data_IF_323014231434
#
_entry.id   IF_323014231434
#
_cell.length_a   1.000
_cell.length_b   1.000
_cell.length_c   1.000
_cell.angle_alpha   90.00
_cell.angle_beta   90.00
_cell.angle_gamma   90.00
#
_symmetry.space_group_name_H-M   'P 1'
#
loop_
_entity.id
_entity.type
_entity.pdbx_description
1 polymer ?
#
# COMPACT_ATOMS: atom_id res chain seq x y z
N UNK A 1 -28.25 61.57 33.80
CA UNK A 1 -27.64 62.77 34.17
C UNK A 1 -27.06 62.44 35.55
N UNK A 2 -25.62 62.35 35.43
CA UNK A 2 -24.97 62.06 36.72
C UNK A 2 -24.41 62.89 36.91
N UNK A 3 -23.84 63.22 38.17
CA UNK A 3 -23.41 64.24 38.95
C UNK A 3 -22.78 65.68 37.81
N UNK A 4 -21.71 65.02 37.04
CA UNK A 4 -20.32 65.81 36.47
C UNK A 4 -21.62 66.35 35.12
N UNK A 5 -22.54 66.01 34.43
CA UNK A 5 -23.67 66.27 33.50
C UNK A 5 -23.62 67.53 33.72
N UNK A 6 -24.43 67.75 35.06
CA UNK A 6 -24.87 69.21 35.78
C UNK A 6 -24.13 70.35 36.06
N UNK A 7 -22.64 70.33 35.99
CA UNK A 7 -21.77 71.21 36.18
C UNK A 7 -21.18 71.01 35.27
N UNK A 8 -21.43 70.73 33.83
CA UNK A 8 -20.97 70.86 32.70
C UNK A 8 -21.17 72.34 31.82
N UNK A 9 -20.30 72.84 31.68
CA UNK A 9 -20.34 73.35 30.51
C UNK A 9 -21.55 73.69 29.54
N UNK A 10 -22.05 72.41 28.77
CA UNK A 10 -22.79 71.99 28.33
C UNK A 10 -24.42 72.23 28.65
N UNK A 11 -24.43 71.72 29.92
CA UNK A 11 -25.96 72.25 30.50
C UNK A 11 -25.87 73.40 31.22
N UNK A 12 -24.90 74.10 31.57
CA UNK A 12 -25.10 75.63 31.88
C UNK A 12 -25.57 76.53 30.73
N UNK A 13 -24.94 76.04 29.48
CA UNK A 13 -24.85 77.06 28.08
C UNK A 13 -26.77 76.41 27.57
N UNK A 14 -27.12 75.11 28.14
CA UNK A 14 -28.74 74.01 27.75
C UNK A 14 -29.73 75.46 27.91
N UNK A 15 -29.11 75.70 29.01
CA UNK A 15 -30.03 76.50 29.97
C UNK A 15 -30.14 78.13 29.61
N UNK A 16 -28.93 78.84 29.67
CA UNK A 16 -29.10 80.00 28.65
C UNK A 16 -29.69 80.20 27.36
N UNK A 17 -29.85 79.13 26.78
CA UNK A 17 -30.63 78.92 25.52
C UNK A 17 -32.16 79.07 25.29
N UNK A 18 -32.37 78.27 26.73
CA UNK A 18 -34.03 78.16 27.05
C UNK A 18 -34.53 79.40 27.68
N UNK A 19 -33.20 80.19 28.28
CA UNK A 19 -33.74 81.98 28.89
C UNK A 19 -33.63 82.71 27.39
N UNK A 20 -32.95 82.41 26.59
CA UNK A 20 -32.79 83.50 25.24
C UNK A 20 -34.42 82.89 24.61
N UNK A 21 -34.88 82.16 24.87
CA UNK A 21 -36.12 81.81 24.37
C UNK A 21 -36.05 80.65 23.33
N UNK A 22 -34.75 80.08 23.05
CA UNK A 22 -34.75 79.06 22.29
C UNK A 22 -35.53 77.45 22.77
N UNK A 23 -35.88 77.15 21.31
CA UNK A 23 -36.61 75.77 21.76
C UNK A 23 -35.55 75.11 21.51
N UNK A 24 -35.60 73.74 22.83
CA UNK A 24 -34.19 72.77 22.42
C UNK A 24 -34.85 71.00 22.73
N UNK A 25 -34.85 70.20 21.23
CA UNK A 25 -35.68 68.95 21.09
C UNK A 25 -34.15 67.79 21.41
N UNK A 26 -34.13 67.11 21.78
CA UNK A 26 -33.25 66.06 21.95
C UNK A 26 -33.64 64.78 22.46
N UNK A 27 -32.79 63.63 22.15
CA UNK A 27 -32.78 62.07 22.85
C UNK A 27 -31.67 62.46 24.15
N UNK A 28 -32.38 62.69 25.55
CA UNK A 28 -31.11 61.96 26.54
C UNK A 28 -31.24 60.78 27.31
N UNK A 29 -29.77 60.78 27.98
CA UNK A 29 -29.90 59.13 28.53
C UNK A 29 -30.21 59.91 30.32
N UNK A 30 -31.02 59.45 30.94
CA UNK A 30 -31.41 59.79 32.38
C UNK A 30 -31.09 58.94 33.37
N UNK A 31 -31.49 58.54 34.40
CA UNK A 31 -31.12 57.94 35.58
C UNK A 31 -32.07 58.22 36.31
N UNK A 32 -32.97 57.15 36.67
CA UNK A 32 -34.39 57.15 37.67
C UNK A 32 -34.28 57.08 39.38
N UNK A 33 -34.86 57.70 39.94
CA UNK A 33 -34.76 57.34 41.31
C UNK A 33 -34.12 56.13 42.15
N UNK A 34 -34.50 54.72 41.18
CA UNK A 34 -34.47 53.40 41.77
C UNK A 34 -33.16 53.24 40.62
N UNK A 35 -32.41 54.39 40.21
CA UNK A 35 -31.24 53.89 39.36
C UNK A 35 -30.87 53.42 38.10
N UNK A 36 -31.94 53.12 37.55
CA UNK A 36 -32.28 52.54 36.26
C UNK A 36 -32.16 54.05 35.27
N UNK A 37 -30.89 53.20 33.70
CA UNK A 37 -31.31 53.69 32.87
C UNK A 37 -32.01 54.05 32.02
N UNK A 38 -32.80 55.20 31.67
CA UNK A 38 -34.03 55.08 30.41
C UNK A 38 -33.29 56.81 30.14
N UNK A 39 -33.76 56.24 28.24
CA UNK A 39 -33.92 57.25 27.48
C UNK A 39 -34.90 58.20 27.17
N UNK A 40 -35.16 59.35 26.83
CA UNK A 40 -36.29 60.37 27.05
C UNK A 40 -35.86 61.43 26.08
N UNK A 41 -36.31 60.88 25.06
CA UNK A 41 -36.94 61.51 23.68
C UNK A 41 -37.34 63.06 23.97
N UNK A 42 -37.20 64.25 24.49
CA UNK A 42 -37.57 66.23 25.14
C UNK A 42 -37.40 66.94 24.37
N UNK A 43 -38.63 67.45 24.49
CA UNK A 43 -39.03 69.06 23.78
C UNK A 43 -38.80 70.19 25.06
N UNK A 44 -38.22 70.56 25.45
CA UNK A 44 -37.77 72.20 26.64
C UNK A 44 -37.91 73.38 25.56
N UNK A 45 -39.44 73.48 26.33
CA UNK A 45 -39.91 74.69 25.55
C UNK A 45 -40.28 76.12 26.35
N UNK A 46 -39.71 76.92 25.85
CA UNK A 46 -39.84 78.42 26.70
C UNK A 46 -40.99 79.32 26.85
N UNK A 47 -41.75 79.84 27.64
CA UNK A 47 -43.34 80.21 27.57
C UNK A 47 -42.94 81.79 28.10
N UNK A 48 -42.92 82.82 27.42
CA UNK A 48 -42.81 84.22 27.62
C UNK A 48 -44.40 84.65 28.59
N UNK A 49 -43.52 86.03 29.10
CA UNK A 49 -44.43 86.79 30.09
C UNK A 49 -44.85 88.06 28.84
N UNK A 50 -45.90 88.86 29.22
CA UNK A 50 -46.09 89.98 28.99
C UNK A 50 -44.47 90.85 29.00
N UNK A 51 -43.83 91.27 27.81
CA UNK A 51 -42.51 92.12 27.45
C UNK A 51 -41.60 91.26 26.82
N UNK A 52 -42.08 89.44 26.53
CA UNK A 52 -41.24 89.05 25.68
C UNK A 52 -40.37 88.01 26.50
N UNK A 53 -39.87 88.25 27.47
CA UNK A 53 -38.83 87.46 28.92
C UNK A 53 -39.42 85.55 29.13
N UNK A 54 -38.66 85.03 28.70
CA UNK A 54 -39.27 84.03 29.40
C UNK A 54 -39.39 83.70 30.80
N UNK A 55 -40.32 83.43 31.25
CA UNK A 55 -41.10 83.32 32.55
C UNK A 55 -41.02 81.60 32.84
N UNK A 56 -40.97 80.91 32.35
CA UNK A 56 -41.45 79.15 32.80
C UNK A 56 -40.55 78.40 31.67
N UNK A 57 -40.05 77.49 31.92
CA UNK A 57 -39.95 76.33 30.80
C UNK A 57 -40.55 75.02 30.79
N UNK A 58 -41.46 74.72 29.61
CA UNK A 58 -42.19 73.71 29.26
C UNK A 58 -42.04 72.25 29.14
N UNK A 59 -41.03 71.26 29.91
CA UNK A 59 -40.41 69.97 29.10
C UNK A 59 -41.34 69.05 28.84
N UNK A 60 -41.54 68.36 27.59
CA UNK A 60 -42.59 67.63 26.91
C UNK A 60 -41.08 66.12 27.43
N UNK A 61 -41.86 65.08 27.29
CA UNK A 61 -40.73 64.57 27.32
C UNK A 61 -41.50 62.57 26.95
N UNK A 62 -40.89 61.83 26.53
CA UNK A 62 -41.45 60.26 25.91
C UNK A 62 -40.26 59.19 26.43
N UNK A 63 -40.84 58.57 26.98
CA UNK A 63 -39.70 57.10 27.13
C UNK A 63 -39.45 56.56 25.90
N UNK A 64 -38.15 56.80 25.25
CA UNK A 64 -37.64 55.76 23.95
C UNK A 64 -36.22 54.77 24.14
N UNK A 65 -36.68 54.51 25.71
CA UNK A 65 -35.94 53.45 26.21
C UNK A 65 -35.87 51.96 25.58
N UNK A 66 -37.17 51.62 25.31
CA UNK A 66 -37.18 49.93 24.35
C UNK A 66 -36.69 50.20 22.62
N UNK A 67 -37.42 51.25 22.04
CA UNK A 67 -36.82 52.12 21.15
C UNK A 67 -35.62 52.17 20.59
N UNK A 68 -34.90 52.90 21.52
CA UNK A 68 -33.14 52.92 21.70
C UNK A 68 -32.34 51.90 21.80
N UNK A 69 -33.00 50.78 22.88
CA UNK A 69 -32.43 49.70 23.18
C UNK A 69 -32.31 48.32 21.70
N UNK A 70 -33.70 48.65 20.97
CA UNK A 70 -33.88 47.31 19.67
C UNK A 70 -33.47 48.00 19.13
N UNK A 71 -32.92 49.45 18.91
CA UNK A 71 -31.85 50.05 17.50
C UNK A 71 -30.36 50.23 17.76
N UNK A 72 -29.99 50.07 19.64
CA UNK A 72 -28.52 49.22 19.63
C UNK A 72 -28.58 47.82 19.31
N UNK A 73 -29.19 46.89 19.42
CA UNK A 73 -28.84 45.82 19.84
C UNK A 73 -29.36 45.24 17.74
N UNK A 74 -30.38 45.77 17.29
CA UNK A 74 -30.04 44.86 15.57
C UNK A 74 -28.65 45.70 14.78
N UNK A 75 -28.23 47.17 15.45
CA UNK A 75 -27.06 47.76 14.99
C UNK A 75 -25.96 46.43 15.12
N UNK A 76 -25.70 46.00 16.32
CA UNK A 76 -24.71 45.55 17.50
C UNK A 76 -24.88 44.15 16.69
N UNK A 77 -25.92 43.35 16.33
CA UNK A 77 -26.39 41.84 15.36
C UNK A 77 -25.42 42.38 13.90
N UNK A 78 -26.35 42.84 13.22
CA UNK A 78 -25.68 43.60 12.07
C UNK A 78 -23.98 44.07 12.04
N UNK A 79 -23.26 44.56 13.31
CA UNK A 79 -22.17 44.92 13.22
C UNK A 79 -21.16 43.78 13.75
N UNK A 80 -21.55 42.80 14.12
CA UNK A 80 -21.17 41.04 14.66
C UNK A 80 -20.98 40.65 13.00
N UNK A 81 -22.00 40.31 12.63
CA UNK A 81 -22.10 39.69 11.21
C UNK A 81 -20.98 40.08 10.55
N UNK A 82 -21.30 41.38 9.91
CA UNK A 82 -20.58 42.30 9.14
C UNK A 82 -18.92 41.77 9.29
N UNK A 83 -18.39 41.62 11.06
CA UNK A 83 -16.96 41.10 11.65
C UNK A 83 -16.80 39.64 10.76
N UNK A 84 -17.61 39.09 11.10
CA UNK A 84 -17.76 37.52 11.21
C UNK A 84 -17.67 36.95 9.52
N UNK A 85 -18.47 37.34 8.58
CA UNK A 85 -18.49 36.79 7.31
C UNK A 85 -17.87 38.28 6.22
N UNK A 86 -17.99 37.55 5.06
CA UNK A 86 -18.26 38.15 4.05
C UNK A 86 -19.48 38.79 3.70
N UNK A 87 -20.12 39.97 2.92
CA UNK A 87 -21.52 40.49 3.55
C UNK A 87 -21.32 41.45 1.85
N UNK A 88 -22.22 41.35 1.27
CA UNK A 88 -22.40 42.51 0.09
C UNK A 88 -23.87 42.61 -0.68
N UNK A 89 -24.23 43.89 -0.66
CA UNK A 89 -25.77 43.99 -0.86
C UNK A 89 -25.87 44.14 -3.01
N UNK A 90 -26.97 43.86 -3.22
CA UNK A 90 -27.42 43.99 -4.60
C UNK A 90 -28.51 44.87 -4.97
N UNK A 91 -28.95 45.05 -5.85
CA UNK A 91 -30.78 45.41 -6.05
C UNK A 91 -31.08 44.44 -6.69
N UNK A 92 -32.44 44.20 -6.95
CA UNK A 92 -33.23 43.08 -7.72
C UNK A 92 -33.01 42.76 -8.99
N UNK A 93 -32.28 43.10 -9.84
CA UNK A 93 -31.57 43.04 -11.02
C UNK A 93 -29.77 42.89 -10.62
N UNK A 94 -29.09 42.98 -9.39
CA UNK A 94 -28.30 41.94 -9.73
C UNK A 94 -27.05 43.17 -9.26
N UNK A 95 -27.33 44.48 -9.05
CA UNK A 95 -26.14 45.44 -9.61
C UNK A 95 -25.42 45.60 -7.73
N UNK A 96 -24.56 45.75 -7.94
CA UNK A 96 -24.08 46.21 -5.96
C UNK A 96 -23.88 46.98 -6.05
N UNK A 97 -24.49 47.00 -4.59
CA UNK A 97 -24.10 48.56 -3.93
C UNK A 97 -23.52 48.52 -2.60
N UNK A 98 -23.15 47.87 -1.68
CA UNK A 98 -22.57 47.90 -0.77
C UNK A 98 -21.73 46.12 -0.47
N UNK A 99 -20.47 46.68 0.02
CA UNK A 99 -19.82 45.08 0.28
C UNK A 99 -18.63 45.48 1.39
N UNK A 100 -18.93 44.74 2.35
CA UNK A 100 -18.04 44.45 3.58
C UNK A 100 -16.55 44.39 3.17
N UNK A 101 -15.64 44.50 4.18
CA UNK A 101 -13.68 44.17 3.70
C UNK A 101 -13.82 42.98 3.69
N UNK A 102 -14.24 41.79 4.58
CA UNK A 102 -13.96 40.89 4.50
C UNK A 102 -14.86 40.28 3.06
N UNK A 103 -15.39 40.36 2.15
CA UNK A 103 -16.29 40.65 0.93
C UNK A 103 -14.64 40.82 0.03
N UNK A 104 -14.30 42.18 0.29
CA UNK A 104 -13.78 42.88 -1.03
C UNK A 104 -12.27 41.95 -0.90
N UNK A 105 -11.81 41.35 0.27
CA UNK A 105 -10.15 40.89 0.63
C UNK A 105 -10.77 39.32 0.08
N UNK A 106 -11.73 38.90 0.85
CA UNK A 106 -12.06 37.08 -0.22
C UNK A 106 -11.83 36.91 -1.82
N UNK A 107 -12.03 38.02 -2.76
CA UNK A 107 -11.91 38.44 -3.84
C UNK A 107 -11.25 39.07 -4.59
N UNK A 108 -10.39 39.96 -3.59
CA UNK A 108 -9.14 40.66 -4.03
C UNK A 108 -9.44 41.91 -4.82
N UNK A 109 -11.01 42.89 -4.49
CA UNK A 109 -11.26 44.12 -5.18
C UNK A 109 -11.28 44.63 -4.68
N UNK A 110 -11.27 46.10 -4.66
CA UNK A 110 -11.86 47.74 -3.89
C UNK A 110 -13.63 48.33 -4.11
N UNK A 111 -13.96 48.77 -3.78
CA UNK A 111 -15.43 49.12 -3.50
C UNK A 111 -15.97 49.75 -4.91
N UNK A 112 -15.05 50.38 -4.97
CA UNK A 112 -15.17 51.42 -6.47
C UNK A 112 -14.99 50.93 -7.53
N UNK A 113 -14.24 48.96 -7.65
CA UNK A 113 -13.85 48.58 -8.74
C UNK A 113 -15.70 47.47 -8.75
N UNK A 114 -16.10 47.48 -7.78
CA UNK A 114 -17.18 46.56 -8.11
C UNK A 114 -18.49 47.36 -8.00
N UNK A 115 -18.80 48.46 -7.16
CA UNK A 115 -20.14 49.27 -6.98
C UNK A 115 -20.83 49.62 -8.30
N UNK A 116 -21.84 49.71 -8.31
CA UNK A 116 -22.53 50.18 -9.88
C UNK A 116 -22.56 49.12 -10.99
N UNK A 117 -21.51 47.70 -10.65
CA UNK A 117 -21.40 46.62 -11.48
C UNK A 117 -22.57 45.27 -11.44
N UNK A 118 -22.68 44.55 -12.14
CA UNK A 118 -23.92 43.16 -12.32
C UNK A 118 -22.52 42.21 -11.35
N UNK A 119 -23.33 41.67 -10.41
CA UNK A 119 -22.52 39.80 -9.93
C UNK A 119 -22.23 39.23 -10.77
N UNK A 120 -22.65 38.86 -12.02
CA UNK A 120 -21.82 38.27 -13.60
C UNK A 120 -20.50 38.26 -13.53
N UNK A 121 -20.04 39.78 -13.11
CA UNK A 121 -18.28 39.79 -13.06
C UNK A 121 -17.84 38.94 -12.29
N UNK A 122 -18.24 38.34 -11.40
CA UNK A 122 -17.59 36.99 -10.57
C UNK A 122 -18.04 35.57 -11.09
N UNK A 123 -18.52 35.57 -12.40
CA UNK A 123 -19.20 34.69 -12.52
C UNK A 123 -18.00 33.48 -13.87
N UNK A 124 -17.53 32.73 -13.96
CA UNK A 124 -17.51 32.15 -15.76
C UNK A 124 -18.01 32.56 -16.87
N UNK A 125 -17.35 33.01 -17.54
CA UNK A 125 -18.43 32.84 -18.69
C UNK A 125 -18.97 32.11 -19.32
N UNK A 126 -19.31 30.97 -19.43
CA UNK A 126 -20.21 30.13 -19.51
C UNK A 126 -21.28 29.87 -18.79
N UNK A 127 -21.37 30.37 -16.76
CA UNK A 127 -22.01 30.29 -15.93
C UNK A 127 -23.08 31.36 -16.21
N UNK A 128 -22.64 32.81 -16.31
CA UNK A 128 -23.45 33.92 -16.27
C UNK A 128 -24.15 34.40 -17.42
N UNK A 129 -24.44 33.34 -18.67
CA UNK A 129 -25.11 33.69 -19.51
C UNK A 129 -26.55 32.58 -19.75
N UNK A 130 -26.22 31.53 -18.99
CA UNK A 130 -27.10 30.65 -18.44
C UNK A 130 -28.56 30.74 -18.33
N UNK A 131 -29.52 29.49 -18.25
CA UNK A 131 -30.65 29.73 -17.79
C UNK A 131 -31.03 29.22 -16.49
N UNK A 132 -30.31 28.90 -15.57
CA UNK A 132 -29.73 28.67 -14.53
C UNK A 132 -29.41 29.77 -13.66
N UNK A 133 -28.71 30.74 -14.12
CA UNK A 133 -28.31 32.13 -13.95
C UNK A 133 -29.28 33.61 -13.79
N UNK A 134 -30.26 32.85 -14.75
CA UNK A 134 -31.82 33.64 -15.43
C UNK A 134 -32.97 33.51 -13.90
N UNK A 135 -32.77 32.39 -13.87
CA UNK A 135 -33.92 31.43 -12.82
C UNK A 135 -33.43 32.14 -11.61
N UNK A 136 -31.86 31.97 -11.26
CA UNK A 136 -31.35 32.31 -10.15
C UNK A 136 -31.65 33.77 -9.35
N UNK A 137 -31.97 34.65 -10.50
CA UNK A 137 -32.32 36.22 -10.24
C UNK A 137 -33.80 36.08 -10.17
N UNK A 138 -34.52 35.25 -11.03
CA UNK A 138 -36.23 35.02 -10.86
C UNK A 138 -36.45 34.61 -9.50
N UNK A 139 -35.95 33.81 -8.98
CA UNK A 139 -36.22 33.27 -7.66
C UNK A 139 -35.88 33.72 -6.31
N UNK A 140 -34.96 34.86 -6.42
CA UNK A 140 -34.27 36.01 -5.76
C UNK A 140 -35.52 36.63 -5.97
N UNK A 141 -36.06 37.52 -7.20
CA UNK A 141 -36.94 38.23 -7.20
C UNK A 141 -38.66 37.82 -7.07
N UNK A 142 -38.69 36.65 -6.44
CA UNK A 142 -40.40 36.21 -5.93
C UNK A 142 -40.10 36.49 -4.07
N UNK A 143 -38.81 36.48 -3.65
CA UNK A 143 -38.46 36.45 -2.19
C UNK A 143 -37.81 35.32 -1.85
N UNK A 144 -37.62 34.12 -2.32
CA UNK A 144 -36.97 32.71 -2.40
C UNK A 144 -35.66 32.83 -2.22
N UNK A 145 -34.91 32.85 -0.56
CA UNK A 145 -33.46 32.71 -0.78
C UNK A 145 -33.00 31.25 -1.56
N UNK A 146 -31.30 31.36 -1.98
CA UNK A 146 -30.79 30.59 -2.37
C UNK A 146 -29.27 30.46 -1.81
N UNK A 147 -28.98 29.50 -1.79
CA UNK A 147 -27.76 28.98 -1.26
C UNK A 147 -26.95 27.77 -1.75
N UNK A 148 -25.73 27.74 -1.99
CA UNK A 148 -24.45 27.15 -2.67
C UNK A 148 -23.00 26.83 -2.42
N UNK A 149 -21.99 26.27 -2.42
CA UNK A 149 -20.95 26.09 -2.36
C UNK A 149 -20.82 26.45 -3.83
N UNK A 150 -19.99 27.44 -4.48
CA UNK A 150 -20.00 27.61 -5.58
C UNK A 150 -18.74 28.63 -6.02
N UNK A 151 -17.88 28.15 -7.24
CA UNK A 151 -16.87 28.87 -7.98
C UNK A 151 -17.07 30.47 -8.17
N UNK A 152 -16.04 31.81 -7.90
CA UNK A 152 -16.29 33.12 -8.01
C UNK A 152 -14.94 33.59 -8.58
N UNK A 153 -14.77 34.48 -10.24
CA UNK A 153 -13.47 34.65 -10.28
C UNK A 153 -13.43 36.08 -9.35
N UNK A 154 -12.14 35.69 -8.55
CA UNK A 154 -11.89 37.20 -8.34
C UNK A 154 -11.11 37.98 -8.91
N UNK A 155 -9.87 38.99 -8.70
CA UNK A 155 -9.27 40.02 -9.30
C UNK A 155 -8.10 39.03 -10.10
N UNK A 156 -7.98 39.59 -10.99
CA UNK A 156 -7.02 39.05 -11.37
C UNK A 156 -7.19 37.58 -12.50
N UNK A 157 -8.56 37.04 -11.94
CA UNK A 157 -9.01 35.82 -12.60
C UNK A 157 -8.97 34.63 -11.44
N UNK A 158 -8.52 34.83 -10.43
CA UNK A 158 -8.51 34.16 -9.13
C UNK A 158 -9.40 33.36 -9.02
N UNK A 159 -9.34 31.82 -8.99
CA UNK A 159 -10.71 30.81 -8.62
C UNK A 159 -10.72 31.07 -6.83
N UNK A 160 -11.93 31.75 -6.72
CA UNK A 160 -12.73 31.39 -5.18
C UNK A 160 -13.89 30.75 -4.92
N UNK A 161 -13.52 30.12 -4.03
CA UNK A 161 -14.86 29.55 -3.34
C UNK A 161 -15.14 29.71 -2.10
N UNK A 162 -16.57 29.90 -2.78
CA UNK A 162 -17.98 30.32 -1.43
C UNK A 162 -18.89 29.61 -1.48
N UNK A 163 -19.23 29.20 0.01
CA UNK A 163 -20.09 28.85 0.80
C UNK A 163 -21.09 30.10 0.68
N UNK A 164 -22.10 30.60 0.17
CA UNK A 164 -22.68 31.61 0.14
C UNK A 164 -24.73 31.38 0.10
N UNK A 165 -25.01 31.88 1.03
CA UNK A 165 -26.51 32.47 0.82
C UNK A 165 -26.98 33.71 0.71
N UNK A 166 -27.13 33.88 -0.71
CA UNK A 166 -28.53 35.35 -1.00
C UNK A 166 -29.90 35.21 -0.60
N UNK A 167 -30.24 36.12 0.40
CA UNK A 167 -31.02 36.40 1.26
C UNK A 167 -32.10 37.50 0.60
N UNK A 168 -33.41 37.27 -0.07
CA UNK A 168 -34.10 39.04 -0.10
C UNK A 168 -34.35 39.89 0.90
N UNK A 169 -34.89 40.73 1.24
CA UNK A 169 -34.49 41.46 1.85
C UNK A 169 -36.05 41.94 2.04
N UNK A 170 -37.35 41.86 2.51
CA UNK A 170 -38.47 42.16 2.26
C UNK A 170 -39.02 43.71 2.46
N UNK A 171 -39.74 44.44 2.26
CA UNK A 171 -40.67 45.70 3.00
C UNK A 171 -41.70 44.69 3.64
N UNK A 172 -42.97 45.53 4.43
CA UNK A 172 -43.52 45.60 5.65
C UNK A 172 -45.30 45.06 4.18
N UNK A 173 -44.98 44.94 3.07
CA UNK A 173 -46.18 44.25 2.28
C UNK A 173 -45.26 42.78 2.22
N UNK A 174 -44.17 42.48 2.42
CA UNK A 174 -43.10 41.22 2.21
C UNK A 174 -43.28 40.93 0.84
N UNK A 175 -42.77 42.37 0.02
CA UNK A 175 -42.04 42.47 -1.51
C UNK A 175 -40.40 42.52 -1.40
N UNK A 176 -40.08 41.76 -2.05
CA UNK A 176 -38.31 42.05 -2.32
C UNK A 176 -38.25 43.17 -2.35
N UNK A 177 -37.16 43.85 -1.62
CA UNK A 177 -36.56 45.72 -2.20
C UNK A 177 -35.48 45.43 -2.30
N UNK A 178 -33.97 44.36 -2.23
CA UNK A 178 -32.93 44.82 -1.94
C UNK A 178 -32.39 42.86 -1.93
N UNK A 179 -31.01 42.67 -2.48
CA UNK A 179 -30.57 41.47 -1.73
C UNK A 179 -29.37 41.43 -1.17
N UNK A 180 -29.47 40.67 0.21
CA UNK A 180 -27.99 40.45 0.90
C UNK A 180 -27.49 39.29 0.75
N UNK A 181 -26.18 39.26 0.33
CA UNK A 181 -25.60 38.14 0.21
C UNK A 181 -24.10 37.80 1.59
N UNK A 182 -24.76 36.79 2.54
CA UNK A 182 -23.62 36.25 3.43
C UNK A 182 -23.03 35.20 2.43
N UNK A 183 -20.95 35.35 2.79
CA UNK A 183 -20.13 34.49 2.44
C UNK A 183 -19.20 33.80 2.99
N UNK A 184 -18.48 32.54 3.14
CA UNK A 184 -17.69 32.28 4.05
C UNK A 184 -16.53 31.93 2.64
N UNK A 185 -15.06 32.54 2.43
CA UNK A 185 -14.24 31.88 1.43
C UNK A 185 -13.85 29.92 2.00
N UNK A 186 -14.18 29.22 1.31
CA UNK A 186 -14.10 27.84 1.78
C UNK A 186 -12.78 27.49 0.33
N UNK A 187 -12.15 28.21 0.02
CA UNK A 187 -11.09 27.80 -1.41
C UNK A 187 -9.73 27.11 -0.84
N UNK A 188 -9.55 27.06 0.42
CA UNK A 188 -8.70 26.28 1.15
C UNK A 188 -8.76 24.98 1.81
N UNK A 189 -10.35 24.74 1.66
CA UNK A 189 -11.40 23.58 2.16
C UNK A 189 -11.65 22.67 0.55
N UNK A 190 -11.61 23.30 -0.39
CA UNK A 190 -12.24 23.02 -1.24
C UNK A 190 -10.64 22.46 -1.97
N UNK A 191 -9.35 22.82 -2.03
CA UNK A 191 -8.36 22.25 -2.42
C UNK A 191 -8.09 21.34 -1.58
N UNK A 192 -7.76 21.57 0.21
CA UNK A 192 -7.81 20.14 0.83
C UNK A 192 -8.70 19.41 0.10
N UNK A 193 -10.12 19.26 -0.05
CA UNK A 193 -11.02 18.06 -0.45
C UNK A 193 -10.05 17.70 -1.68
N UNK A 194 -9.35 18.43 -2.85
CA UNK A 194 -9.20 18.12 -3.93
C UNK A 194 -8.03 17.24 -3.74
N UNK A 195 -7.16 18.04 -3.23
CA UNK A 195 -5.84 17.27 -2.49
C UNK A 195 -6.13 15.88 -2.25
N UNK A 196 -7.02 15.72 -1.31
CA UNK A 196 -6.98 14.38 -0.58
C UNK A 196 -7.91 13.56 -1.40
N UNK A 197 -8.47 13.62 -2.49
CA UNK A 197 -9.13 12.67 -3.55
C UNK A 197 -8.21 12.74 -4.28
N UNK A 198 -7.29 13.28 -4.72
CA UNK A 198 -5.80 13.10 -5.48
C UNK A 198 -5.00 11.73 -4.78
N UNK A 199 -4.58 12.11 -3.80
CA UNK A 199 -4.04 10.92 -2.80
C UNK A 199 -4.70 10.12 -2.78
N UNK A 200 -5.99 9.92 -2.50
CA UNK A 200 -6.84 8.64 -2.63
C UNK A 200 -6.52 7.78 -3.98
N UNK A 201 -6.56 8.28 -4.97
CA UNK A 201 -6.59 7.89 -6.43
C UNK A 201 -5.19 7.29 -6.71
N UNK A 202 -4.19 7.88 -6.56
CA UNK A 202 -2.77 7.40 -6.36
C UNK A 202 -2.62 5.88 -5.42
N UNK A 203 -3.36 6.01 -4.35
CA UNK A 203 -3.02 5.39 -3.05
C UNK A 203 -3.91 3.70 -3.74
N UNK A 204 -4.67 4.12 -4.59
CA UNK A 204 -5.82 3.01 -5.30
C UNK A 204 -4.64 2.17 -6.41
N UNK A 205 -4.38 2.47 -6.79
CA UNK A 205 -3.42 2.31 -7.89
C UNK A 205 -1.93 1.62 -7.22
N UNK A 206 -1.51 2.36 -6.28
CA UNK A 206 -0.29 1.83 -5.83
C UNK A 206 -0.77 -0.25 -4.75
N UNK A 207 -1.92 0.35 -4.21
CA UNK A 207 -2.66 -1.17 -3.59
C UNK A 207 -2.51 -2.13 -4.65
N UNK A 208 -3.17 -1.68 -5.93
CA UNK A 208 -3.15 -2.93 -7.27
C UNK A 208 -1.71 -3.92 -7.55
N UNK A 209 -0.75 -3.11 -7.78
CA UNK A 209 0.56 -3.49 -7.68
C UNK A 209 0.96 -3.99 -6.80
N UNK A 210 1.00 -3.67 -5.04
CA UNK A 210 1.21 -4.61 -4.31
C UNK A 210 0.47 -5.98 -4.00
N UNK A 211 -1.25 -6.15 -4.32
CA UNK A 211 -1.98 -7.09 -4.37
C UNK A 211 -1.51 -8.14 -5.43
N UNK A 212 -1.22 -7.14 -7.00
CA UNK A 212 -0.71 -8.33 -7.60
C UNK A 212 0.94 -8.71 -7.49
N UNK A 213 1.70 -8.38 -6.82
CA UNK A 213 3.42 -8.40 -6.67
C UNK A 213 2.77 -9.64 -5.07
N UNK A 214 1.73 -9.61 -4.11
CA UNK A 214 1.74 -10.80 -3.69
C UNK A 214 1.48 -11.76 -3.98
N UNK A 215 -0.01 -11.69 -4.96
CA UNK A 215 -0.32 -12.98 -6.17
C UNK A 215 0.97 -13.57 -6.38
N UNK A 216 1.45 -12.77 -7.33
CA UNK A 216 2.98 -13.26 -8.07
C UNK A 216 3.95 -14.08 -7.18
N UNK A 217 4.28 -13.73 -5.91
CA UNK A 217 4.96 -14.51 -4.90
C UNK A 217 4.39 -15.53 -4.14
N UNK A 218 3.33 -15.61 -4.46
CA UNK A 218 2.07 -16.65 -3.87
C UNK A 218 2.56 -18.13 -4.64
N UNK A 219 2.37 -17.75 -5.88
CA UNK A 219 2.37 -18.46 -7.24
C UNK A 219 4.04 -19.13 -6.80
N UNK A 220 4.81 -17.90 -6.77
CA UNK A 220 6.22 -18.32 -7.17
C UNK A 220 6.74 -19.59 -6.02
N UNK A 221 6.36 -19.25 -4.56
CA UNK A 221 6.64 -19.83 -3.32
C UNK A 221 5.71 -21.18 -3.96
N UNK A 222 4.74 -21.57 -4.60
CA UNK A 222 3.60 -22.67 -4.85
C UNK A 222 4.86 -23.88 -6.16
N UNK A 223 4.99 -22.84 -6.65
CA UNK A 223 6.11 -23.60 -7.79
C UNK A 223 7.29 -24.15 -7.41
N UNK A 224 8.12 -23.11 -6.31
CA UNK A 224 8.79 -23.85 -5.44
C UNK A 224 9.13 -24.79 -4.56
N UNK A 225 7.45 -24.90 -3.91
CA UNK A 225 7.53 -25.86 -3.08
C UNK A 225 6.97 -27.37 -4.13
N UNK A 226 6.55 -27.22 -4.94
CA UNK A 226 6.29 -28.75 -5.98
C UNK A 226 7.62 -29.24 -6.26
N UNK A 227 8.45 -28.04 -6.86
CA UNK A 227 10.13 -28.20 -7.19
C UNK A 227 10.48 -29.22 -6.08
N UNK A 228 10.40 -28.37 -4.67
CA UNK A 228 10.89 -29.20 -3.95
C UNK A 228 10.52 -30.56 -3.01
N UNK A 229 9.43 -30.45 -3.42
CA UNK A 229 8.61 -31.84 -3.32
C UNK A 229 9.78 -33.04 -4.42
N UNK A 230 10.01 -32.74 -5.19
CA UNK A 230 9.86 -33.51 -6.75
C UNK A 230 11.68 -33.61 -6.45
N UNK A 231 12.18 -32.59 -6.26
CA UNK A 231 14.25 -33.29 -5.55
C UNK A 231 14.00 -33.89 -4.29
N UNK A 232 13.19 -34.26 -3.52
CA UNK A 232 12.87 -34.79 -2.64
C UNK A 232 12.54 -35.83 -2.86
N UNK A 233 11.83 -36.81 -3.24
CA UNK A 233 11.64 -37.18 -4.36
C UNK A 233 12.61 -38.31 -4.91
N UNK A 234 13.07 -37.51 -5.50
CA UNK A 234 14.43 -37.88 -6.68
C UNK A 234 15.44 -38.19 -5.91
N UNK A 235 15.88 -37.15 -4.19
CA UNK A 235 17.02 -37.70 -3.32
C UNK A 235 16.86 -39.01 -3.22
N UNK A 236 15.23 -39.27 -2.62
CA UNK A 236 14.79 -40.73 -2.22
C UNK A 236 15.05 -41.83 -3.29
N UNK A 237 14.31 -41.97 -3.85
CA UNK A 237 15.16 -42.63 -5.34
C UNK A 237 16.59 -43.05 -5.35
N UNK A 238 17.41 -41.77 -5.69
CA UNK A 238 18.71 -42.08 -5.82
C UNK A 238 19.76 -42.59 -4.27
N UNK A 239 19.02 -42.44 -3.26
CA UNK A 239 19.22 -43.62 -1.66
C UNK A 239 19.00 -44.71 -1.92
N UNK A 240 17.68 -45.45 -2.39
CA UNK A 240 17.12 -46.56 -2.59
C UNK A 240 18.22 -46.97 -3.48
N UNK A 241 18.35 -46.44 -4.78
CA UNK A 241 18.96 -47.23 -5.72
C UNK A 241 20.91 -47.30 -5.27
N UNK A 242 21.41 -46.49 -4.52
CA UNK A 242 22.60 -46.81 -3.59
C UNK A 242 22.45 -48.24 -2.45
N UNK A 243 21.60 -47.96 -2.23
CA UNK A 243 21.62 -49.39 -1.42
C UNK A 243 21.54 -50.64 -1.96
N UNK A 244 20.82 -50.74 -3.43
CA UNK A 244 21.17 -51.65 -4.34
C UNK A 244 22.15 -52.13 -4.46
N UNK A 245 23.19 -50.83 -4.91
CA UNK A 245 24.00 -50.91 -5.82
C UNK A 245 25.50 -51.30 -4.55
N UNK A 246 24.83 -51.17 -3.58
CA UNK A 246 25.70 -51.83 -2.05
C UNK A 246 25.63 -53.17 -2.19
N UNK A 247 24.15 -53.57 -2.24
CA UNK A 247 24.32 -54.83 -2.44
C UNK A 247 24.66 -55.55 -3.25
N UNK A 248 24.52 -55.38 -4.70
CA UNK A 248 25.42 -55.60 -5.90
C UNK A 248 26.61 -55.89 -5.55
N UNK A 249 27.77 -55.04 -5.04
CA UNK A 249 28.71 -54.72 -4.81
C UNK A 249 29.53 -56.04 -3.74
N UNK A 250 28.31 -56.39 -2.27
CA UNK A 250 28.62 -57.37 -1.95
C UNK A 250 28.35 -58.71 -1.85
N UNK A 251 27.79 -58.94 -3.02
CA UNK A 251 27.54 -60.02 -4.15
C UNK A 251 28.45 -60.11 -5.35
N UNK A 252 28.52 -59.39 -5.58
CA UNK A 252 29.64 -59.41 -6.55
C UNK A 252 31.12 -59.91 -5.88
N UNK A 253 31.33 -59.43 -4.53
CA UNK A 253 33.19 -59.40 -4.04
C UNK A 253 32.71 -61.00 -3.43
N UNK A 254 31.37 -61.44 -3.05
CA UNK A 254 31.43 -62.85 -2.79
C UNK A 254 31.31 -64.05 -4.08
N UNK A 255 30.81 -63.40 -5.09
CA UNK A 255 31.14 -64.04 -6.52
C UNK A 255 32.65 -64.15 -6.60
N UNK A 256 33.17 -63.22 -6.70
CA UNK A 256 35.13 -63.41 -6.70
C UNK A 256 35.42 -64.13 -5.83
N UNK A 257 35.38 -64.16 -4.33
CA UNK A 257 35.73 -65.06 -3.67
C UNK A 257 35.60 -66.22 -3.82
N UNK A 258 34.55 -66.54 -4.42
CA UNK A 258 34.09 -68.40 -4.55
C UNK A 258 35.11 -68.61 -6.02
N UNK A 259 35.01 -67.98 -6.72
CA UNK A 259 35.92 -67.98 -8.38
C UNK A 259 37.26 -68.14 -7.56
N UNK A 260 37.51 -67.13 -7.13
CA UNK A 260 39.46 -67.65 -6.57
C UNK A 260 39.50 -69.10 -5.91
N UNK A 261 38.10 -69.55 -4.96
CA UNK A 261 38.33 -71.02 -4.13
C UNK A 261 38.44 -71.75 -5.39
N UNK A 262 37.16 -71.47 -5.97
CA UNK A 262 37.64 -73.02 -7.55
C UNK A 262 38.97 -72.85 -8.31
N UNK A 263 39.06 -71.96 -8.56
CA UNK A 263 40.69 -71.57 -9.33
C UNK A 263 41.81 -71.88 -8.73
N UNK A 264 41.92 -71.99 -7.19
CA UNK A 264 42.96 -72.38 -6.54
C UNK A 264 42.82 -73.76 -6.34
N UNK A 265 41.48 -74.48 -6.40
CA UNK A 265 41.51 -75.59 -6.11
C UNK A 265 41.50 -76.63 -7.78
N UNK A 266 41.32 -75.80 -8.88
CA UNK A 266 41.83 -76.47 -10.07
C UNK A 266 43.25 -76.42 -10.16
N UNK A 267 43.90 -75.23 -9.89
CA UNK A 267 45.71 -75.19 -9.80
C UNK A 267 46.16 -76.40 -8.56
N UNK A 268 45.52 -76.61 -7.60
CA UNK A 268 45.79 -78.10 -7.02
C UNK A 268 45.93 -79.08 -7.61
N UNK A 269 44.69 -79.36 -8.23
CA UNK A 269 44.55 -80.95 -9.41
C UNK A 269 45.08 -80.91 -10.31
N UNK A 270 45.34 -79.47 -10.90
CA UNK A 270 46.56 -79.60 -12.21
C UNK A 270 47.88 -80.15 -11.49
N UNK A 271 48.43 -79.55 -10.13
CA UNK A 271 49.30 -80.19 -9.66
C UNK A 271 49.61 -81.43 -9.36
N UNK A 272 48.33 -81.77 -8.56
CA UNK A 272 47.93 -83.17 -8.26
C UNK A 272 48.33 -84.41 -9.42
N UNK A 273 47.53 -83.98 -10.55
CA UNK A 273 47.48 -84.73 -11.64
C UNK A 273 48.87 -84.66 -12.29
N UNK A 274 49.52 -83.78 -12.50
CA UNK A 274 51.36 -83.60 -12.44
C UNK A 274 51.49 -84.82 -12.15
N UNK A 275 51.71 -84.41 -10.80
CA UNK A 275 52.39 -85.91 -9.67
C UNK A 275 52.11 -87.10 -10.19
N UNK A 276 50.42 -87.78 -10.74
CA UNK A 276 50.47 -88.37 -11.07
C UNK A 276 51.59 -89.17 -12.55
N UNK A 277 51.31 -87.95 -13.44
CA UNK A 277 51.38 -88.28 -14.30
C UNK A 277 53.13 -88.47 -14.45
N UNK A 278 54.23 -87.70 -13.64
CA UNK A 278 55.56 -88.31 -13.19
C UNK A 278 55.59 -89.39 -12.31
N UNK A 279 54.19 -90.13 -12.19
CA UNK A 279 54.63 -91.40 -10.86
C UNK A 279 54.58 -92.58 -12.08
N UNK A 280 53.79 -92.21 -13.11
CA UNK A 280 53.36 -93.16 -13.98
C UNK A 280 54.70 -93.12 -15.18
N UNK A 281 55.12 -92.10 -15.33
CA UNK A 281 56.58 -92.24 -16.16
C UNK A 281 57.54 -92.85 -15.59
N UNK A 282 57.82 -92.88 -13.83
CA UNK A 282 58.64 -93.67 -13.39
C UNK A 282 58.31 -94.84 -13.22
N UNK A 283 56.78 -95.59 -12.87
CA UNK A 283 56.30 -96.52 -13.31
C UNK A 283 56.63 -97.55 -15.24
N UNK A 284 56.51 -96.27 -16.02
CA UNK A 284 56.83 -96.95 -17.13
C UNK A 284 58.36 -97.23 -17.97
N UNK A 285 59.17 -96.67 -16.99
CA UNK A 285 60.78 -96.92 -17.00
C UNK A 285 60.82 -98.01 -16.41
N UNK A 286 60.67 -98.48 -15.28
CA UNK A 286 60.94 -99.20 -15.13
C UNK A 286 60.18 -100.73 -14.80
N UNK A 287 59.18 -100.96 -16.09
CA UNK A 287 58.91 -102.01 -16.87
C UNK A 287 59.58 -101.95 -17.71
N UNK A 288 60.44 -100.74 -18.53
CA UNK A 288 61.50 -100.81 -19.73
C UNK A 288 62.75 -101.43 -19.03
N UNK A 289 62.72 -101.01 -18.25
CA UNK A 289 63.98 -101.67 -17.60
C UNK A 289 64.20 -103.19 -17.40
N UNK A 290 62.62 -103.53 -16.95
CA UNK A 290 62.49 -105.38 -16.75
C UNK A 290 62.24 -105.94 -17.86
N UNK A 291 61.85 -104.99 -19.00
CA UNK A 291 61.42 -105.64 -20.84
C UNK A 291 63.41 -105.68 -21.17
N UNK A 292 64.24 -104.90 -20.64
CA UNK A 292 65.36 -104.69 -21.55
C UNK A 292 66.37 -106.17 -20.39
N UNK A 293 66.00 -106.35 -19.16
CA UNK A 293 66.60 -107.51 -19.00
C UNK A 293 66.00 -108.70 -19.10
N UNK A 294 64.63 -108.98 -19.18
CA UNK A 294 63.89 -110.07 -20.06
C UNK A 294 64.70 -110.65 -21.52
N UNK A 295 64.84 -109.63 -21.93
CA UNK A 295 65.86 -109.12 -23.01
C UNK A 295 67.00 -109.98 -23.15
N UNK A 296 68.19 -109.55 -22.16
CA UNK A 296 69.11 -109.75 -21.41
C UNK A 296 69.04 -111.45 -21.42
N UNK A 297 68.44 -111.36 -20.29
CA UNK A 297 68.10 -113.32 -20.33
C UNK A 297 67.45 -113.88 -20.79
N UNK A 298 66.81 -113.78 -22.35
CA UNK A 298 66.06 -114.73 -22.97
C UNK A 298 67.64 -114.69 -24.22
N UNK A 299 68.31 -114.20 -24.45
CA UNK A 299 69.39 -113.97 -25.24
C UNK A 299 70.56 -114.95 -24.94
N UNK A 300 70.84 -114.85 -23.13
CA UNK A 300 71.81 -115.87 -22.46
C UNK A 300 71.33 -116.75 -22.47
N UNK A 301 70.06 -117.48 -22.45
CA UNK A 301 69.53 -118.80 -22.49
C UNK A 301 69.49 -119.28 -23.98
N UNK A 302 69.53 -118.03 -25.11
CA UNK A 302 69.57 -118.61 -26.47
C UNK A 302 71.18 -119.34 -26.54
N UNK A 303 72.41 -118.52 -25.89
CA UNK A 303 73.21 -118.98 -26.17
C UNK A 303 73.60 -120.56 -25.36
N UNK A 304 72.98 -120.31 -23.84
CA UNK A 304 73.20 -121.76 -23.03
C UNK A 304 72.47 -123.08 -23.96
N UNK A 305 71.56 -123.00 -24.75
CA UNK A 305 70.57 -123.74 -26.02
C UNK A 305 71.56 -123.58 -26.62
N UNK A 306 72.42 -123.05 -27.18
CA UNK A 306 73.64 -123.22 -28.36
C UNK A 306 74.46 -123.84 -27.88
N UNK A 307 75.41 -123.52 -26.55
CA UNK A 307 76.67 -124.45 -25.83
C UNK A 307 75.75 -125.99 -25.62
N UNK A 308 74.46 -125.96 -25.02
CA UNK A 308 73.75 -127.66 -25.12
C UNK A 308 73.84 -127.95 -26.27
N UNK A 309 73.08 -127.07 -27.42
CA UNK A 309 73.15 -128.31 -28.61
C UNK A 309 74.72 -128.28 -29.43
N UNK A 310 75.71 -127.76 -28.79
CA UNK A 310 77.36 -127.56 -29.42
C UNK A 310 78.03 -129.31 -28.22
N UNK A 311 77.64 -129.24 -27.10
CA UNK A 311 77.69 -130.18 -26.50
C UNK A 311 77.40 -131.72 -26.67
N UNK A 312 76.36 -131.42 -27.24
CA UNK A 312 74.91 -132.65 -27.42
C UNK A 312 75.75 -133.45 -28.91
N UNK A 313 76.01 -132.24 -29.75
CA UNK A 313 76.97 -132.98 -30.64
C UNK A 313 77.98 -133.32 -30.72
N UNK A 314 79.03 -133.30 -29.63
CA UNK A 314 80.32 -133.29 -29.39
C UNK A 314 80.13 -134.42 -28.75
N UNK A 315 79.28 -135.03 -28.11
CA UNK A 315 78.99 -136.42 -27.09
C UNK A 315 78.95 -137.45 -28.66
N UNK A 316 78.48 -136.94 -29.99
CA UNK A 316 78.12 -138.10 -30.52
C UNK A 316 78.61 -138.34 -31.89
N UNK A 317 80.10 -139.24 -31.80
CA UNK A 317 80.38 -140.11 -32.84
C UNK A 317 81.89 -141.02 -32.04
N UNK A 318 81.71 -142.33 -32.51
CA UNK A 318 82.52 -143.58 -31.59
C UNK A 318 83.87 -143.56 -32.73
N UNK A 319 84.61 -144.63 -32.08
CA UNK A 319 85.70 -145.89 -31.91
C UNK A 319 85.52 -147.18 -32.16
N UNK A 320 86.25 -148.23 -32.77
CA UNK A 320 86.03 -149.47 -33.13
C UNK A 320 87.47 -150.18 -33.48
N UNK A 321 86.92 -151.65 -33.15
CA UNK A 321 88.61 -152.61 -33.62
C UNK A 321 89.73 -152.79 -32.85
N UNK A 322 90.51 -153.92 -32.90
CA UNK A 322 90.08 -155.19 -33.19
C UNK A 322 90.98 -156.04 -32.25
N UNK A 323 90.52 -157.42 -32.33
CA UNK A 323 91.23 -159.03 -32.62
C UNK A 323 92.79 -158.97 -31.61
N UNK A 324 92.93 -160.12 -30.46
CA UNK A 324 93.45 -161.44 -30.54
C UNK A 324 93.09 -162.18 -29.47
N UNK A 325 93.75 -163.09 -28.81
CA UNK A 325 94.15 -164.58 -29.39
C UNK A 325 93.89 -165.46 -28.30
N UNK A 326 93.24 -167.43 -28.21
CA UNK A 326 92.73 -167.80 -27.73
C UNK A 326 94.04 -168.92 -26.98
N UNK A 327 92.92 -169.66 -26.03
CA UNK A 327 93.23 -171.09 -25.54
C UNK A 327 94.05 -171.87 -24.30
N UNK A 328 93.47 -172.91 -23.58
CA UNK A 328 93.83 -173.29 -22.23
C UNK A 328 94.08 -172.56 -21.14
#
# INVERSE_FOLDING_TARGET
>A
MTPEDRDSAVYREFWKKLERGEVHVGAFKRITKDGRHVWIEATYNPVFGRGGRTIKVVKLATDITQRKLAALESAGQIAAINRAQAVIHFTLDGTVTEANQNFLDALGYRIEEIRGQHHRMFMEPGERDSAEYRRFWDDLRRGEFQSAECKRIGKGGREVWIQATYNPILDDAGRPLKVVKFATDITAQVEDRRRRHRLQGVMIDELAEVAKAISETSRQATDAATASAETSSNVQAVASGAEELVASVEEISRQVGQALVISTGAVRQAQDTTGVVASLASAAQKIGDVVALINSIAAQTNLLALNATIEAARAARPARASRWLPAR
#
